data_IF_472595851175
#
_entry.id   IF_472595851175
#
_cell.length_a   1.000
_cell.length_b   1.000
_cell.length_c   1.000
_cell.angle_alpha   90.00
_cell.angle_beta   90.00
_cell.angle_gamma   90.00
#
_symmetry.space_group_name_H-M   'P 1'
#
loop_
_entity.id
_entity.type
_entity.pdbx_description
1 polymer ?
#
# COMPACT_ATOMS: atom_id res chain seq x y z
N UNK A 1 -20.28 15.61 -37.07
CA UNK A 1 -18.76 16.34 -36.52
C UNK A 1 -18.96 15.79 -34.94
N UNK A 2 -18.14 15.20 -34.57
CA UNK A 2 -17.20 14.74 -33.32
C UNK A 2 -17.53 16.08 -33.04
N UNK A 3 -18.19 16.90 -31.12
CA UNK A 3 -18.38 18.15 -31.05
C UNK A 3 -17.49 18.02 -30.04
N UNK A 4 -16.98 19.04 -29.31
CA UNK A 4 -15.65 19.34 -28.13
C UNK A 4 -16.12 19.22 -26.95
N UNK A 5 -17.35 18.93 -26.58
CA UNK A 5 -18.32 18.51 -25.41
C UNK A 5 -17.84 16.89 -25.51
N UNK A 6 -18.51 15.89 -26.88
CA UNK A 6 -18.27 14.77 -26.53
C UNK A 6 -16.08 14.40 -26.22
N UNK A 7 -15.48 15.01 -26.62
CA UNK A 7 -14.58 14.93 -26.80
C UNK A 7 -13.45 15.30 -25.14
N UNK A 8 -14.02 16.21 -24.97
CA UNK A 8 -14.07 16.58 -23.38
C UNK A 8 -14.02 15.62 -22.67
N UNK A 9 -15.23 14.88 -22.16
CA UNK A 9 -15.66 13.74 -21.39
C UNK A 9 -15.04 12.27 -21.42
N UNK A 10 -14.46 12.16 -22.87
CA UNK A 10 -13.74 11.01 -23.31
C UNK A 10 -12.19 11.09 -22.55
N UNK A 11 -11.30 12.93 -22.73
CA UNK A 11 -10.14 12.69 -22.20
C UNK A 11 -10.51 12.61 -20.33
N UNK A 12 -11.76 13.30 -19.50
CA UNK A 12 -11.74 13.31 -18.46
C UNK A 12 -11.87 11.64 -17.70
N UNK A 13 -12.85 10.89 -18.57
CA UNK A 13 -13.08 9.38 -18.27
C UNK A 13 -11.62 8.46 -18.39
N UNK A 14 -10.65 8.73 -19.67
CA UNK A 14 -9.65 8.38 -19.97
C UNK A 14 -8.55 8.55 -18.55
N UNK A 15 -8.56 9.81 -17.73
CA UNK A 15 -8.07 10.66 -17.43
C UNK A 15 -7.62 9.41 -15.66
N UNK A 16 -9.16 9.66 -15.62
CA UNK A 16 -9.60 9.00 -13.96
C UNK A 16 -9.39 7.42 -13.78
N UNK A 17 -9.53 6.96 -15.14
CA UNK A 17 -9.09 5.62 -15.52
C UNK A 17 -7.79 5.43 -15.21
N UNK A 18 -6.56 6.16 -15.68
CA UNK A 18 -5.17 6.00 -15.49
C UNK A 18 -4.78 6.38 -13.87
N UNK A 19 -5.36 7.64 -13.58
CA UNK A 19 -5.18 7.37 -11.99
C UNK A 19 -5.86 6.16 -11.20
N UNK A 20 -6.68 5.97 -11.72
CA UNK A 20 -7.37 4.55 -10.56
C UNK A 20 -6.34 3.52 -10.59
N UNK A 21 -5.81 3.23 -12.12
CA UNK A 21 -4.96 1.97 -12.32
C UNK A 21 -3.38 2.19 -11.51
N UNK A 22 -3.29 3.41 -11.42
CA UNK A 22 -2.03 4.25 -10.71
C UNK A 22 -2.06 3.98 -9.10
N UNK A 23 -3.67 4.16 -8.63
CA UNK A 23 -3.32 3.87 -7.50
C UNK A 23 -3.50 2.24 -6.82
N UNK A 24 -3.73 1.29 -7.52
CA UNK A 24 -4.09 -0.18 -7.50
C UNK A 24 -2.50 -0.31 -7.67
N UNK A 25 -1.87 0.24 -8.75
CA UNK A 25 -0.32 -0.38 -8.52
C UNK A 25 0.90 0.07 -7.30
N UNK A 26 0.01 1.62 -7.06
CA UNK A 26 0.96 1.83 -5.84
C UNK A 26 0.75 1.39 -4.25
N UNK A 27 -0.38 0.63 -4.23
CA UNK A 27 -0.71 -0.09 -2.69
C UNK A 27 -0.64 -1.76 -2.91
N UNK A 28 -0.49 -2.15 -4.74
CA UNK A 28 -0.37 -3.23 -4.61
C UNK A 28 1.02 -3.27 -4.44
N UNK A 29 2.00 -3.07 -5.00
CA UNK A 29 3.56 -2.95 -5.02
C UNK A 29 4.17 -2.98 -3.26
N UNK A 30 3.65 -1.49 -3.13
CA UNK A 30 4.05 -1.53 -1.71
C UNK A 30 3.51 -2.35 -0.75
N UNK A 31 2.38 -2.79 -1.04
CA UNK A 31 1.72 -4.06 -0.43
C UNK A 31 2.47 -5.46 -0.25
N UNK A 32 2.88 -6.29 -1.51
CA UNK A 32 3.87 -6.72 -1.83
C UNK A 32 5.68 -7.10 -1.23
N UNK A 33 5.97 -5.92 -1.12
CA UNK A 33 7.06 -5.29 -0.57
C UNK A 33 6.82 -5.35 0.97
N UNK A 34 6.12 -5.18 1.35
CA UNK A 34 5.84 -4.78 2.65
C UNK A 34 5.69 -6.63 3.32
N UNK A 35 4.96 -7.21 2.94
CA UNK A 35 4.74 -8.48 3.10
C UNK A 35 6.05 -9.63 2.93
N UNK A 36 6.46 -8.71 1.91
CA UNK A 36 8.04 -9.75 2.15
C UNK A 36 9.08 -9.35 2.96
N UNK A 37 8.34 -8.24 4.05
CA UNK A 37 9.52 -7.86 4.90
C UNK A 37 9.22 -8.39 5.95
N UNK A 38 7.50 -8.56 6.31
CA UNK A 38 7.19 -8.76 7.29
C UNK A 38 7.39 -10.45 7.73
N UNK A 39 7.40 -11.20 7.10
CA UNK A 39 7.20 -12.65 6.81
C UNK A 39 8.36 -13.26 7.66
N UNK A 40 9.74 -12.43 7.60
CA UNK A 40 10.58 -12.83 8.48
C UNK A 40 10.68 -12.52 9.81
N UNK A 41 10.07 -11.22 9.90
CA UNK A 41 10.00 -10.36 11.18
C UNK A 41 8.49 -11.31 12.56
N UNK A 42 7.31 -11.41 11.25
CA UNK A 42 6.33 -12.07 12.31
C UNK A 42 6.63 -13.61 12.89
N UNK A 43 7.86 -14.21 11.81
CA UNK A 43 8.15 -15.53 12.46
C UNK A 43 9.12 -15.00 13.59
N UNK A 44 10.02 -14.38 13.28
CA UNK A 44 10.78 -14.18 14.95
C UNK A 44 9.87 -13.58 15.93
N UNK A 45 9.15 -12.83 15.63
CA UNK A 45 8.79 -12.43 16.57
C UNK A 45 7.64 -13.32 17.35
N UNK A 46 6.66 -14.07 17.09
CA UNK A 46 6.05 -15.50 17.43
C UNK A 46 7.27 -16.14 17.90
N UNK A 47 8.53 -16.71 17.82
CA UNK A 47 9.25 -17.48 18.17
C UNK A 47 10.29 -16.62 19.68
N UNK A 48 10.53 -15.79 19.56
CA UNK A 48 11.02 -14.68 20.93
C UNK A 48 9.84 -14.79 21.61
N UNK A 49 8.34 -14.29 21.34
CA UNK A 49 7.26 -14.08 22.21
C UNK A 49 7.18 -15.40 22.85
N UNK A 50 7.39 -16.24 22.15
CA UNK A 50 6.94 -17.49 22.90
C UNK A 50 7.96 -17.79 24.28
N UNK A 51 9.23 -17.91 23.62
CA UNK A 51 9.91 -18.23 24.61
C UNK A 51 10.26 -16.67 25.99
N UNK A 52 9.65 -15.93 25.59
CA UNK A 52 9.43 -14.78 26.31
C UNK A 52 8.73 -13.99 26.01
N UNK A 53 7.64 -13.92 26.71
CA UNK A 53 6.40 -12.93 26.39
C UNK A 53 6.45 -11.67 26.72
N UNK A 54 7.74 -10.94 27.51
CA UNK A 54 8.08 -9.81 27.59
C UNK A 54 8.26 -8.77 26.14
N UNK A 55 8.85 -9.71 25.63
CA UNK A 55 9.31 -9.50 24.24
C UNK A 55 8.49 -8.54 23.17
N UNK A 56 6.63 -9.42 23.09
CA UNK A 56 5.80 -9.24 22.40
C UNK A 56 5.46 -7.40 22.19
N UNK A 57 5.77 -6.96 22.68
CA UNK A 57 5.46 -5.42 22.99
C UNK A 57 7.10 -5.03 21.37
N UNK A 58 8.19 -5.53 22.38
CA UNK A 58 9.28 -4.80 20.98
C UNK A 58 9.07 -5.95 19.25
N UNK A 59 8.85 -7.08 19.76
CA UNK A 59 8.08 -7.71 18.20
C UNK A 59 7.27 -7.18 17.74
N UNK A 60 5.99 -6.42 18.03
CA UNK A 60 5.18 -5.53 17.70
C UNK A 60 5.45 -4.38 16.72
N UNK A 61 6.93 -4.08 17.74
CA UNK A 61 7.47 -2.62 17.22
C UNK A 61 8.38 -2.51 15.72
N UNK A 62 8.91 -4.00 15.65
CA UNK A 62 10.17 -4.66 14.64
C UNK A 62 8.75 -4.98 13.34
N UNK A 63 7.67 -5.17 13.50
CA UNK A 63 6.25 -5.50 12.71
C UNK A 63 6.18 -4.47 12.10
N UNK A 64 6.06 -3.05 13.11
CA UNK A 64 5.27 -1.86 12.68
C UNK A 64 6.41 -1.14 11.69
N UNK A 65 7.38 -1.47 11.63
CA UNK A 65 8.29 -0.55 10.33
C UNK A 65 8.35 -0.83 9.24
N UNK A 66 8.49 -1.83 8.57
CA UNK A 66 8.05 -2.22 7.34
C UNK A 66 6.55 -2.01 6.83
N UNK A 67 5.30 -1.66 7.65
CA UNK A 67 3.57 -1.54 7.33
C UNK A 67 4.12 -0.06 7.19
N UNK A 68 4.90 0.75 7.41
CA UNK A 68 5.46 2.25 6.71
C UNK A 68 5.32 2.14 5.68
N UNK A 69 5.88 1.19 4.23
CA UNK A 69 5.88 1.44 3.42
C UNK A 69 4.54 1.17 2.13
N UNK A 70 3.50 0.16 2.97
CA UNK A 70 2.37 0.25 2.43
C UNK A 70 1.75 1.31 2.83
N UNK A 71 1.52 1.85 3.78
CA UNK A 71 1.25 3.16 4.42
C UNK A 71 1.32 4.30 3.66
N UNK A 72 2.23 4.14 2.87
CA UNK A 72 3.17 5.61 1.84
C UNK A 72 2.33 5.03 0.82
N UNK A 73 2.14 3.94 0.19
CA UNK A 73 1.38 3.28 -0.84
C UNK A 73 -0.07 3.79 -0.76
N UNK A 74 -0.46 3.72 0.40
CA UNK A 74 -2.51 3.88 0.24
C UNK A 74 -2.18 5.61 0.42
N UNK A 75 -0.69 6.19 0.78
CA UNK A 75 -1.29 7.87 0.65
C UNK A 75 -1.16 8.07 -0.52
N UNK A 76 -0.42 7.55 -1.27
CA UNK A 76 -0.60 8.02 -2.52
C UNK A 76 -1.55 7.76 -3.62
N UNK A 77 -2.04 6.95 -3.12
CA UNK A 77 -3.38 5.94 -3.87
C UNK A 77 -4.25 7.28 -3.47
N UNK A 78 -4.37 7.55 -2.70
CA UNK A 78 -5.80 8.70 -1.75
C UNK A 78 -5.63 9.75 -2.79
N UNK A 79 -4.19 10.35 -2.80
CA UNK A 79 -3.74 11.45 -3.90
C UNK A 79 -4.04 11.40 -5.49
N UNK A 80 -4.34 9.90 -6.03
CA UNK A 80 -4.51 10.29 -7.31
C UNK A 80 -6.14 9.62 -7.59
N UNK A 81 -6.85 9.53 -5.97
CA UNK A 81 -8.18 9.32 -6.23
C UNK A 81 -8.75 10.25 -6.13
N UNK A 82 -8.27 11.38 -5.45
CA UNK A 82 -9.01 12.66 -4.48
C UNK A 82 -8.49 13.96 -5.00
#
# INVERSE_FOLDING_TARGET
MVDVGTTLEMVQASQAGMSAVGAGLAVGLTGVGTGLAEMGIGAAAVGATAENRDMFGLALLFTVIPETIVIFGLVVALLLLF
#
